data_IF_874424798542
#
_entry.id   IF_874424798542
#
_cell.length_a   1.000
_cell.length_b   1.000
_cell.length_c   1.000
_cell.angle_alpha   90.00
_cell.angle_beta   90.00
_cell.angle_gamma   90.00
#
_symmetry.space_group_name_H-M   'P 1'
#
loop_
_entity.id
_entity.type
_entity.pdbx_description
1 polymer ?
#
# COMPACT_ATOMS: atom_id res chain seq x y z
N UNK A 1 -16.53 5.96 20.65
CA UNK A 1 -16.89 6.75 19.16
C UNK A 1 -16.94 6.47 17.87
N UNK A 2 -17.45 6.28 16.66
CA UNK A 2 -16.92 5.66 15.53
C UNK A 2 -16.85 6.82 14.75
N UNK A 3 -15.79 6.74 13.75
CA UNK A 3 -15.21 7.41 13.16
C UNK A 3 -16.81 7.66 11.78
N UNK A 4 -17.18 8.81 11.55
CA UNK A 4 -17.92 9.17 10.21
C UNK A 4 -17.05 8.91 9.10
N UNK A 5 -18.39 8.51 8.05
CA UNK A 5 -18.72 7.90 6.72
C UNK A 5 -17.50 8.95 6.13
N UNK A 6 -16.16 8.27 5.95
CA UNK A 6 -15.13 8.89 5.00
C UNK A 6 -13.91 10.52 6.03
N UNK A 7 -14.76 10.06 7.46
CA UNK A 7 -13.53 10.85 8.50
C UNK A 7 -12.42 10.02 8.86
N UNK A 8 -12.47 9.05 8.60
CA UNK A 8 -11.20 7.75 9.45
C UNK A 8 -9.96 8.15 9.15
N UNK A 9 -9.25 8.99 8.49
CA UNK A 9 -8.38 9.33 8.33
C UNK A 9 -7.70 9.89 9.45
N UNK A 10 -6.58 9.18 10.30
CA UNK A 10 -5.50 9.65 11.57
C UNK A 10 -6.11 10.21 12.27
N UNK A 11 -7.06 9.48 12.95
CA UNK A 11 -7.25 9.84 14.53
C UNK A 11 -7.20 8.93 15.22
N UNK A 12 -6.72 9.57 16.49
CA UNK A 12 -5.91 9.45 17.50
C UNK A 12 -7.19 8.13 18.31
N UNK A 13 -6.68 7.33 19.21
CA UNK A 13 -7.44 6.74 20.16
C UNK A 13 -8.06 7.53 21.42
N UNK A 14 -9.37 7.06 21.30
CA UNK A 14 -9.96 5.94 21.66
C UNK A 14 -10.89 5.92 20.08
N UNK A 15 -10.65 7.21 19.29
CA UNK A 15 -11.88 6.78 18.23
C UNK A 15 -11.24 5.60 17.06
N UNK A 16 -9.80 5.26 16.85
CA UNK A 16 -9.17 4.46 16.47
C UNK A 16 -8.96 3.26 17.53
N UNK A 17 -9.37 1.91 17.43
CA UNK A 17 -10.01 0.64 18.24
C UNK A 17 -8.66 0.02 17.58
N UNK A 18 -8.13 0.05 16.00
CA UNK A 18 -7.34 -0.61 15.71
C UNK A 18 -5.49 -0.59 16.22
N UNK A 19 -5.20 0.44 16.71
CA UNK A 19 -3.80 0.98 16.73
C UNK A 19 -2.91 0.16 17.30
N UNK A 20 -3.22 -0.70 18.23
CA UNK A 20 -2.29 -1.78 19.20
C UNK A 20 -2.27 -3.08 17.94
N UNK A 21 -3.68 -3.57 17.41
CA UNK A 21 -3.50 -4.47 16.50
C UNK A 21 -2.59 -3.86 15.69
N UNK A 22 -2.41 -2.80 14.50
CA UNK A 22 -1.58 -2.39 13.79
C UNK A 22 -0.28 -2.55 13.74
N UNK A 23 0.19 -2.12 15.32
CA UNK A 23 1.31 -2.19 16.09
C UNK A 23 1.80 -3.28 15.83
N UNK A 24 1.33 -4.19 16.41
CA UNK A 24 1.60 -6.07 16.13
C UNK A 24 2.10 -6.36 15.06
N UNK A 25 0.56 -6.20 14.08
CA UNK A 25 1.32 -6.33 13.11
C UNK A 25 2.35 -6.00 11.97
N UNK A 26 2.84 -4.48 12.70
CA UNK A 26 3.97 -4.16 12.15
C UNK A 26 5.19 -4.49 12.67
N UNK A 27 5.41 -5.21 13.87
CA UNK A 27 6.45 -5.49 14.59
C UNK A 27 6.61 -6.85 14.01
N UNK A 28 5.76 -8.17 13.83
CA UNK A 28 5.27 -9.59 12.87
C UNK A 28 6.04 -9.21 11.40
N UNK A 29 5.55 -8.39 11.28
CA UNK A 29 6.33 -7.85 9.41
C UNK A 29 7.94 -7.54 9.79
N UNK A 30 8.02 -6.77 10.53
CA UNK A 30 9.35 -6.49 10.78
C UNK A 30 10.67 -7.75 11.35
N UNK A 31 9.64 -8.97 12.16
CA UNK A 31 10.47 -10.01 12.92
C UNK A 31 10.61 -11.00 11.13
N UNK A 32 9.35 -10.80 10.56
CA UNK A 32 9.66 -11.36 9.41
C UNK A 32 9.96 -11.18 8.24
N UNK A 33 11.13 -9.75 7.92
CA UNK A 33 12.18 -9.17 7.08
C UNK A 33 11.19 -8.34 6.14
N UNK A 34 10.04 -8.01 6.50
CA UNK A 34 9.86 -6.97 5.79
C UNK A 34 9.78 -5.52 6.32
N UNK A 35 10.63 -4.72 5.94
CA UNK A 35 10.89 -3.28 6.67
C UNK A 35 9.65 -2.48 6.57
N UNK A 36 9.04 -2.17 7.61
CA UNK A 36 8.15 -0.74 7.89
C UNK A 36 8.64 0.57 8.00
N UNK A 37 7.62 1.28 7.17
CA UNK A 37 8.11 2.79 7.60
C UNK A 37 7.36 3.46 8.49
N UNK A 38 5.56 2.99 8.09
CA UNK A 38 4.43 4.00 8.72
C UNK A 38 3.32 2.88 9.04
N UNK A 39 2.49 3.29 9.51
CA UNK A 39 1.10 2.56 10.06
C UNK A 39 0.04 3.59 10.08
N UNK A 40 -0.95 3.78 9.53
CA UNK A 40 -2.44 4.48 10.09
C UNK A 40 -3.38 3.95 10.09
N UNK A 41 -4.59 4.78 10.46
CA UNK A 41 -6.11 4.56 10.26
C UNK A 41 -5.95 5.35 8.86
N UNK A 42 -6.63 4.29 8.04
CA UNK A 42 -7.51 4.79 6.35
C UNK A 42 -8.63 5.66 6.44
N UNK A 43 -8.89 6.21 5.62
CA UNK A 43 -10.41 7.07 5.36
C UNK A 43 -11.42 6.57 5.80
N UNK A 44 -11.64 5.07 5.32
CA UNK A 44 -12.53 4.34 4.94
C UNK A 44 -13.07 3.41 7.17
N UNK A 45 -14.44 3.47 6.79
CA UNK A 45 -15.21 2.72 7.86
C UNK A 45 -14.99 1.45 7.91
N UNK A 46 -15.24 0.70 9.35
CA UNK A 46 -14.75 -0.44 9.33
C UNK A 46 -13.18 -0.88 9.67
N UNK A 47 -12.77 -0.14 10.16
CA UNK A 47 -11.31 -0.30 10.23
C UNK A 47 -10.28 -0.56 9.23
N UNK A 48 -10.28 0.44 8.27
CA UNK A 48 -9.86 0.61 6.69
C UNK A 48 -8.37 0.90 7.62
N UNK A 49 -7.53 0.12 6.94
CA UNK A 49 -5.68 0.43 7.41
C UNK A 49 -4.83 0.30 6.33
N UNK A 50 -3.69 1.08 6.47
CA UNK A 50 -2.40 0.92 5.85
C UNK A 50 -1.21 0.72 6.77
N UNK A 51 -0.04 0.27 5.93
CA UNK A 51 0.67 -0.18 6.48
C UNK A 51 2.15 -0.08 5.63
N UNK A 52 2.67 1.06 5.66
CA UNK A 52 3.87 1.09 4.46
C UNK A 52 5.35 0.04 4.43
N UNK A 53 5.38 -0.25 3.60
CA UNK A 53 6.89 -0.76 3.04
C UNK A 53 8.43 -0.15 2.89
N UNK A 54 8.89 -0.29 3.05
CA UNK A 54 10.26 0.01 2.61
C UNK A 54 10.96 -0.59 1.03
N UNK A 55 10.97 0.17 0.92
CA UNK A 55 10.88 -0.34 -1.02
C UNK A 55 12.02 -1.07 -1.35
N UNK A 56 12.61 -1.92 -1.97
CA UNK A 56 13.37 -2.88 -2.75
C UNK A 56 13.24 -3.11 -4.22
N UNK A 57 14.19 -4.35 -4.23
CA UNK A 57 14.20 -4.76 -6.32
C UNK A 57 12.89 -5.30 -6.38
N UNK A 58 12.55 -5.65 -7.46
CA UNK A 58 11.11 -5.82 -7.60
C UNK A 58 10.73 -7.70 -8.26
N UNK A 59 11.63 -8.39 -7.94
CA UNK A 59 11.52 -9.83 -7.45
C UNK A 59 10.90 -10.09 -5.33
N UNK A 60 12.20 -9.17 -4.82
CA UNK A 60 11.99 -9.17 -3.75
C UNK A 60 10.20 -8.27 -2.63
N UNK A 61 10.33 -7.23 -3.52
CA UNK A 61 8.68 -6.53 -3.20
C UNK A 61 7.97 -7.55 -3.54
N UNK A 62 7.89 -8.19 -4.47
CA UNK A 62 7.22 -9.21 -4.95
C UNK A 62 6.55 -10.62 -3.76
N UNK A 63 7.77 -10.88 -3.29
CA UNK A 63 7.96 -11.58 -2.05
C UNK A 63 7.39 -11.46 -0.79
N UNK A 64 7.96 -10.10 -0.86
CA UNK A 64 7.50 -9.36 0.76
C UNK A 64 5.86 -8.81 0.36
N UNK A 65 5.85 -8.82 -0.59
CA UNK A 65 3.79 -8.19 -0.33
C UNK A 65 2.80 -9.92 -0.32
N UNK A 66 3.67 -10.95 -0.57
CA UNK A 66 3.10 -12.27 -0.25
C UNK A 66 3.45 -12.41 1.00
N UNK A 67 4.43 -12.25 2.34
CA UNK A 67 4.54 -11.94 3.75
C UNK A 67 4.17 -11.14 4.05
N UNK A 68 3.64 -9.97 3.20
CA UNK A 68 3.00 -9.10 4.00
C UNK A 68 1.42 -9.26 4.13
N UNK A 69 0.42 -9.46 3.32
CA UNK A 69 -0.70 -10.52 3.48
C UNK A 69 -0.45 -11.71 3.85
N UNK A 70 0.12 -12.33 4.51
CA UNK A 70 -0.19 -13.73 5.22
C UNK A 70 -0.01 -13.20 6.27
N UNK A 71 0.87 -12.32 7.15
CA UNK A 71 1.17 -11.63 8.47
C UNK A 71 0.22 -11.35 8.86
N UNK A 72 -0.68 -9.93 8.23
CA UNK A 72 -1.53 -9.52 8.02
C UNK A 72 -2.64 -10.37 8.79
N UNK A 73 -3.00 -11.20 7.61
CA UNK A 73 -4.75 -11.93 7.78
C UNK A 73 -4.21 -12.94 9.12
N UNK A 74 -3.03 -13.54 9.53
CA UNK A 74 -2.89 -14.82 10.54
C UNK A 74 -3.13 -13.74 11.71
N UNK A 75 -2.13 -12.24 12.23
CA UNK A 75 -2.17 -11.39 13.44
C UNK A 75 -3.83 -10.98 13.22
N UNK A 76 -4.52 -10.50 12.37
CA UNK A 76 -5.60 -10.50 12.18
C UNK A 76 -6.73 -11.35 13.46
N UNK A 77 -6.80 -12.77 12.52
CA UNK A 77 -7.18 -14.02 12.68
C UNK A 77 -6.82 -14.58 14.20
N UNK A 78 -6.02 -14.04 14.88
CA UNK A 78 -5.07 -14.46 16.42
C UNK A 78 -6.23 -13.42 17.21
N UNK A 79 -6.32 -12.07 16.65
CA UNK A 79 -7.29 -11.17 17.49
C UNK A 79 -8.64 -11.25 16.81
N UNK A 80 -9.44 -12.22 16.52
CA UNK A 80 -10.76 -12.61 15.97
C UNK A 80 -11.56 -11.63 15.12
N UNK A 81 -10.52 -11.18 13.84
CA UNK A 81 -10.86 -10.34 13.04
C UNK A 81 -10.36 -11.10 11.95
N UNK A 82 -11.24 -10.21 10.57
CA UNK A 82 -11.12 -11.07 9.07
C UNK A 82 -10.29 -10.05 8.60
N UNK A 83 -9.06 -9.51 7.75
CA UNK A 83 -8.25 -8.99 7.10
C UNK A 83 -8.90 -9.36 5.82
N UNK A 84 -9.06 -8.53 5.03
CA UNK A 84 -9.27 -8.77 3.52
C UNK A 84 -8.34 -7.69 2.67
N UNK A 85 -8.40 -7.77 1.62
CA UNK A 85 -7.26 -6.95 0.68
C UNK A 85 -8.98 -6.79 -0.75
N UNK A 86 -9.41 -6.79 -0.57
CA UNK A 86 -10.56 -6.69 -1.50
C UNK A 86 -10.83 -4.98 -1.77
N UNK A 87 -10.67 -4.95 -3.31
CA UNK A 87 -10.81 -3.04 -3.75
C UNK A 87 -11.66 -2.32 -3.10
N UNK A 88 -12.73 -2.92 -2.61
CA UNK A 88 -14.29 -2.44 -2.46
C UNK A 88 -15.04 -3.41 -1.70
N UNK A 89 -14.56 -3.51 -0.65
CA UNK A 89 -15.68 -4.56 0.11
C UNK A 89 -16.55 -3.62 1.11
N UNK A 90 -17.13 -2.57 0.66
CA UNK A 90 -18.37 -1.91 1.11
C UNK A 90 -18.67 -0.76 0.17
N UNK A 91 -20.08 -0.95 -0.04
CA UNK A 91 -20.71 0.43 -1.15
C UNK A 91 -20.38 1.72 -0.35
N UNK A 92 -20.13 2.78 -1.42
CA UNK A 92 -20.09 3.73 -0.68
C UNK A 92 -19.40 4.46 -0.20
N UNK A 93 -18.43 3.65 0.38
CA UNK A 93 -17.25 3.77 1.56
C UNK A 93 -16.12 3.90 0.34
N UNK A 94 -14.63 4.40 1.02
CA UNK A 94 -13.74 4.66 0.34
C UNK A 94 -13.21 2.73 0.00
N UNK A 95 -12.96 2.42 -1.14
CA UNK A 95 -11.53 1.67 -1.18
C UNK A 95 -10.32 1.85 -1.26
N UNK A 96 -10.03 -0.01 -1.25
CA UNK A 96 -8.73 -0.70 -0.54
C UNK A 96 -7.69 -0.26 -1.82
N UNK A 97 -6.69 0.52 -2.33
CA UNK A 97 -6.04 0.40 -3.54
C UNK A 97 -4.44 -0.20 -2.90
N UNK A 98 -3.92 -0.35 -3.72
CA UNK A 98 -2.12 -0.55 -3.50
C UNK A 98 -1.01 0.26 -4.41
N UNK A 99 -1.24 1.64 -4.04
CA UNK A 99 -0.28 1.83 -5.09
C UNK A 99 1.03 1.38 -4.76
N UNK A 100 1.82 1.79 -5.79
CA UNK A 100 2.99 1.33 -6.44
C UNK A 100 4.14 2.31 -6.45
N UNK A 101 5.08 2.84 -5.99
CA UNK A 101 6.10 3.44 -6.27
C UNK A 101 7.44 2.28 -7.12
N UNK A 102 7.37 3.17 -8.09
CA UNK A 102 8.86 2.54 -8.88
C UNK A 102 9.61 3.61 -9.29
N UNK A 103 11.13 3.20 -8.86
CA UNK A 103 12.37 3.86 -9.51
C UNK A 103 13.10 2.77 -10.47
N UNK A 104 13.70 3.63 -11.40
CA UNK A 104 14.77 2.86 -12.30
C UNK A 104 16.23 3.01 -11.77
N UNK A 105 17.10 1.90 -11.26
CA UNK A 105 18.42 2.39 -10.38
C UNK A 105 19.25 1.85 -11.44
N UNK A 106 20.81 2.28 -11.62
CA UNK A 106 21.72 1.41 -12.30
C UNK A 106 23.27 2.34 -11.52
N UNK A 107 24.22 1.44 -11.39
CA UNK A 107 25.19 1.24 -10.90
C UNK A 107 25.38 2.01 -9.36
N UNK A 108 23.91 2.01 -8.45
CA UNK A 108 23.88 2.78 -7.49
C UNK A 108 22.68 4.43 -7.42
N UNK A 109 22.51 4.72 -8.81
CA UNK A 109 22.01 5.92 -8.82
C UNK A 109 20.82 5.59 -9.37
N UNK A 110 19.67 6.60 -8.94
CA UNK A 110 18.75 6.74 -9.57
C UNK A 110 18.35 7.55 -10.86
N UNK A 111 18.13 6.84 -11.76
CA UNK A 111 18.11 7.32 -13.37
C UNK A 111 16.49 8.01 -13.27
N UNK A 112 15.79 8.26 -12.34
CA UNK A 112 14.43 9.37 -12.23
C UNK A 112 15.06 10.65 -12.08
N UNK A 113 15.78 11.28 -11.21
CA UNK A 113 16.12 12.25 -10.62
C UNK A 113 16.76 12.97 -11.65
N UNK A 114 16.19 14.33 -11.62
CA UNK A 114 16.80 15.35 -12.30
C UNK A 114 16.75 16.56 -12.03
N UNK A 115 16.94 17.56 -11.09
CA UNK A 115 16.75 19.04 -10.55
C UNK A 115 16.22 20.01 -12.05
N UNK A 116 16.75 20.01 -12.88
CA UNK A 116 16.52 20.84 -13.45
C UNK A 116 15.31 20.24 -14.93
N UNK A 117 14.87 18.82 -14.61
CA UNK A 117 13.82 18.35 -15.04
C UNK A 117 12.43 18.46 -14.70
N UNK A 118 11.39 19.14 -15.40
CA UNK A 118 9.52 19.33 -14.77
C UNK A 118 9.49 18.06 -13.72
N UNK A 119 8.52 18.78 -12.76
CA UNK A 119 8.88 17.77 -11.66
C UNK A 119 9.72 17.26 -10.82
N UNK A 120 10.93 17.71 -11.23
CA UNK A 120 12.53 17.11 -10.86
C UNK A 120 12.71 15.22 -11.30
N UNK A 121 11.55 14.94 -12.63
CA UNK A 121 11.89 14.66 -13.37
C UNK A 121 12.77 14.08 -14.67
N UNK A 122 13.72 13.66 -14.85
CA UNK A 122 14.49 12.98 -15.79
C UNK A 122 13.75 12.90 -17.06
N UNK A 123 14.67 12.88 -18.00
CA UNK A 123 14.02 12.28 -19.38
C UNK A 123 13.25 10.81 -19.68
N UNK A 124 14.01 9.99 -18.89
CA UNK A 124 14.00 8.87 -18.29
C UNK A 124 12.47 7.93 -18.13
N UNK A 125 12.69 9.32 -16.80
CA UNK A 125 11.13 8.72 -16.10
C UNK A 125 10.24 9.50 -16.92
N UNK A 126 10.04 10.38 -17.71
CA UNK A 126 8.96 10.83 -18.66
C UNK A 126 8.59 9.83 -19.81
N UNK A 127 9.83 9.28 -19.94
CA UNK A 127 9.90 8.03 -21.06
C UNK A 127 8.90 7.08 -20.32
N UNK A 128 9.42 6.51 -19.13
CA UNK A 128 8.66 5.40 -18.22
C UNK A 128 7.13 5.77 -18.07
N UNK A 129 7.19 7.11 -17.23
CA UNK A 129 5.55 7.17 -17.78
C UNK A 129 4.50 7.12 -18.76
N UNK A 130 4.98 8.08 -19.90
CA UNK A 130 4.67 7.60 -21.10
C UNK A 130 3.98 6.26 -21.59
N UNK A 131 5.25 5.68 -20.90
CA UNK A 131 4.74 4.16 -21.48
C UNK A 131 3.58 3.26 -20.66
N UNK A 132 3.54 3.82 -19.28
CA UNK A 132 2.77 3.29 -18.26
C UNK A 132 1.42 3.76 -18.99
N UNK A 133 1.26 5.14 -19.01
CA UNK A 133 0.16 5.82 -19.99
C UNK A 133 -0.74 4.90 -21.03
N UNK A 134 0.31 5.00 -22.10
CA UNK A 134 0.25 4.52 -23.34
C UNK A 134 -0.61 2.94 -23.02
N UNK A 135 0.01 2.12 -22.38
CA UNK A 135 -0.30 0.89 -22.03
C UNK A 135 -1.22 0.34 -21.13
N UNK A 136 -2.28 1.13 -20.26
CA UNK A 136 -2.59 1.45 -19.23
C UNK A 136 -3.91 0.58 -18.77
N UNK A 137 -4.66 0.25 -20.78
CA UNK A 137 -5.76 -0.72 -20.88
C UNK A 137 -5.52 -1.73 -20.59
N UNK A 138 -4.22 -2.21 -21.23
CA UNK A 138 -3.91 -3.55 -20.67
C UNK A 138 -2.85 -4.05 -19.64
N UNK A 139 -2.61 -3.47 -19.01
CA UNK A 139 -1.69 -3.33 -17.75
C UNK A 139 -2.82 -3.42 -16.60
N UNK A 140 -4.15 -3.03 -16.69
CA UNK A 140 -5.33 -2.56 -15.97
C UNK A 140 -5.55 -4.04 -15.90
N UNK A 141 -5.83 -4.71 -17.02
CA UNK A 141 -6.34 -6.25 -16.96
C UNK A 141 -5.18 -7.21 -15.92
N UNK A 142 -4.18 -6.83 -15.68
CA UNK A 142 -3.38 -7.38 -14.32
C UNK A 142 -3.12 -6.70 -13.28
N UNK A 143 -2.86 -5.15 -13.19
CA UNK A 143 -3.17 -4.86 -11.50
C UNK A 143 -4.23 -4.24 -10.88
N UNK A 144 -5.33 -4.69 -11.92
CA UNK A 144 -6.24 -4.58 -11.32
C UNK A 144 -7.32 -6.06 -11.77
N UNK A 145 -7.18 -7.05 -11.49
CA UNK A 145 -7.94 -8.25 -12.30
C UNK A 145 -9.50 -9.03 -11.62
N UNK A 146 -9.80 -8.47 -10.71
CA UNK A 146 -11.38 -8.86 -10.07
C UNK A 146 -11.79 -7.81 -11.16
N UNK A 147 -13.46 -8.79 -10.88
CA UNK A 147 -14.62 -7.95 -11.05
C UNK A 147 -14.80 -6.93 -9.92
N UNK A 148 -14.22 -7.03 -8.61
CA UNK A 148 -14.56 -5.81 -7.69
C UNK A 148 -13.82 -4.93 -7.73
N UNK A 149 -12.53 -4.81 -8.53
CA UNK A 149 -11.14 -3.90 -9.27
C UNK A 149 -12.02 -2.06 -10.43
#
# INVERSE_FOLDING_TARGET
FRPRHKEGYFPVPPTDKLQDLRSEIMLKLIEAGVQVEVQHHEVGTAGQAEIDMRFDSLTKMGDKMMVYKYVIKNVAAQHGYVATFMPKPLFQDNGSGMHVHQSLWKDGENLFADKAGYAGLSQTAIYYIGGLLKHAPALLGICAPTTNS
#
